data_IF_915138394273
#
_entry.id   IF_915138394273
#
_cell.length_a   1.000
_cell.length_b   1.000
_cell.length_c   1.000
_cell.angle_alpha   90.00
_cell.angle_beta   90.00
_cell.angle_gamma   90.00
#
_symmetry.space_group_name_H-M   'P 1'
#
loop_
_entity.id
_entity.type
_entity.pdbx_description
1 polymer ?
#
# COMPACT_ATOMS: atom_id res chain seq x y z
N UNK A 1 -3.14 -59.02 -32.66
CA UNK A 1 -3.69 -58.62 -31.68
C UNK A 1 -2.62 -57.68 -30.79
N UNK A 2 -2.45 -56.83 -31.35
CA UNK A 2 -2.08 -55.92 -30.25
C UNK A 2 -2.09 -54.35 -30.47
N UNK A 3 -3.03 -53.68 -29.45
CA UNK A 3 -2.69 -52.25 -29.40
C UNK A 3 -1.84 -51.85 -29.14
N UNK A 4 -1.07 -50.53 -29.03
CA UNK A 4 -0.71 -49.74 -27.80
C UNK A 4 -1.22 -48.32 -28.13
N UNK A 5 -1.87 -47.84 -26.94
CA UNK A 5 -2.44 -46.81 -26.10
C UNK A 5 -1.81 -45.91 -27.19
N UNK A 6 -2.58 -44.82 -27.51
CA UNK A 6 -2.07 -43.78 -27.58
C UNK A 6 -2.71 -42.89 -26.43
N UNK A 7 -0.83 -42.29 -25.91
CA UNK A 7 -0.70 -41.50 -24.46
C UNK A 7 -1.29 -40.19 -24.55
N UNK A 8 -2.69 -39.44 -24.05
CA UNK A 8 -3.16 -38.04 -23.96
C UNK A 8 -1.59 -37.01 -23.60
N UNK A 9 -1.39 -36.34 -24.45
CA UNK A 9 -0.41 -35.57 -24.16
C UNK A 9 -1.00 -34.16 -23.25
N UNK A 10 -0.51 -34.07 -22.24
CA UNK A 10 -1.53 -33.33 -21.43
C UNK A 10 -0.23 -31.40 -21.60
N UNK A 11 -1.22 -30.93 -22.55
CA UNK A 11 -0.62 -30.11 -23.52
C UNK A 11 -0.30 -28.41 -22.30
N UNK A 12 -0.15 -28.65 -21.17
CA UNK A 12 0.63 -27.75 -20.07
C UNK A 12 1.03 -27.92 -19.43
N UNK A 13 2.23 -28.36 -19.08
CA UNK A 13 3.72 -28.17 -18.75
C UNK A 13 4.33 -27.46 -19.14
N UNK A 14 4.13 -26.37 -18.03
CA UNK A 14 5.08 -25.17 -18.20
C UNK A 14 4.86 -23.82 -18.99
N UNK A 15 3.80 -23.46 -19.10
CA UNK A 15 3.08 -22.50 -19.34
C UNK A 15 3.18 -21.06 -17.55
N UNK A 16 4.26 -20.45 -17.74
CA UNK A 16 3.89 -19.42 -16.59
C UNK A 16 2.45 -19.40 -16.44
N UNK A 17 2.22 -19.54 -14.57
CA UNK A 17 0.80 -18.85 -14.23
C UNK A 17 0.47 -17.33 -14.60
N UNK A 18 -0.34 -17.01 -15.03
CA UNK A 18 -1.05 -15.64 -15.58
C UNK A 18 -0.81 -15.05 -14.26
N UNK A 19 0.09 -13.68 -14.17
CA UNK A 19 -0.30 -12.94 -13.68
C UNK A 19 -1.25 -11.56 -13.69
N UNK A 20 -2.60 -11.74 -12.45
CA UNK A 20 -3.64 -10.92 -12.69
C UNK A 20 -3.37 -9.16 -11.79
N UNK A 21 -3.19 -8.12 -12.72
CA UNK A 21 -3.50 -6.95 -12.09
C UNK A 21 -4.69 -6.41 -12.22
N UNK A 22 -5.22 -5.77 -11.08
CA UNK A 22 -6.50 -5.02 -10.87
C UNK A 22 -6.04 -3.23 -10.75
N UNK A 23 -6.37 -2.26 -11.89
CA UNK A 23 -6.54 -1.33 -11.20
C UNK A 23 -8.07 -1.10 -10.74
N UNK A 24 -7.93 -0.52 -9.40
CA UNK A 24 -8.71 -0.04 -8.75
C UNK A 24 -9.69 1.47 -8.87
N UNK A 25 -10.30 2.00 -9.90
CA UNK A 25 -10.78 3.13 -10.26
C UNK A 25 -12.02 3.91 -8.96
N UNK A 26 -11.47 4.34 -8.34
CA UNK A 26 -12.20 4.37 -7.40
C UNK A 26 -12.30 6.80 -7.29
N UNK A 27 -13.60 7.12 -6.48
CA UNK A 27 -13.75 8.67 -6.32
C UNK A 27 -13.24 8.99 -4.81
N UNK A 28 -12.28 8.91 -4.27
CA UNK A 28 -12.43 9.40 -2.90
C UNK A 28 -12.41 10.70 -2.81
N UNK A 29 -13.14 11.11 -1.53
CA UNK A 29 -13.67 11.95 -0.82
C UNK A 29 -12.23 12.97 -0.18
N UNK A 30 -11.88 14.15 -0.85
CA UNK A 30 -11.26 15.08 0.03
C UNK A 30 -11.34 15.25 1.52
N UNK A 31 -10.68 14.65 2.24
CA UNK A 31 -10.83 14.87 3.85
C UNK A 31 -11.28 13.94 4.57
N UNK A 32 -11.90 12.93 3.57
CA UNK A 32 -13.08 11.49 4.05
C UNK A 32 -12.05 10.45 4.58
N UNK A 33 -11.15 10.46 5.03
CA UNK A 33 -10.01 9.43 5.51
C UNK A 33 -11.02 7.94 5.75
N UNK A 34 -12.02 8.22 6.65
CA UNK A 34 -12.58 6.63 6.76
C UNK A 34 -13.74 6.39 5.58
N UNK A 35 -14.06 6.80 5.02
CA UNK A 35 -15.35 6.72 3.93
C UNK A 35 -14.02 6.05 3.16
N UNK A 36 -12.89 6.51 2.49
CA UNK A 36 -11.97 6.28 1.64
C UNK A 36 -11.25 4.88 2.26
N UNK A 37 -10.66 4.87 3.17
CA UNK A 37 -10.39 3.96 3.81
C UNK A 37 -11.36 2.31 3.67
N UNK A 38 -12.76 2.75 3.42
CA UNK A 38 -13.51 1.81 3.37
C UNK A 38 -14.04 1.55 2.10
N UNK A 39 -13.76 2.59 1.04
CA UNK A 39 -13.52 1.92 0.03
C UNK A 39 -12.61 1.53 -0.85
N UNK A 40 -11.02 1.66 -0.22
CA UNK A 40 -10.09 0.96 -0.53
C UNK A 40 -10.29 -0.59 -0.13
N UNK A 41 -10.56 -0.80 0.70
CA UNK A 41 -11.06 -2.18 1.56
C UNK A 41 -12.19 -2.90 0.35
N UNK A 42 -13.28 -2.78 0.10
CA UNK A 42 -14.04 -2.80 -0.44
C UNK A 42 -13.58 -3.71 -1.98
N UNK A 43 -13.02 -2.55 -2.44
CA UNK A 43 -12.41 -2.52 -3.82
C UNK A 43 -11.05 -4.09 -3.60
N UNK A 44 -10.13 -3.79 -2.40
CA UNK A 44 -9.26 -4.77 -2.14
C UNK A 44 -9.62 -6.36 -2.32
N UNK A 45 -10.87 -6.45 -0.92
CA UNK A 45 -12.06 -7.16 -1.58
C UNK A 45 -12.07 -7.89 -2.58
N UNK A 46 -12.60 -7.07 -3.67
CA UNK A 46 -12.93 -7.40 -5.21
C UNK A 46 -12.14 -7.95 -5.50
N UNK A 47 -10.41 -7.45 -5.64
CA UNK A 47 -9.61 -7.79 -6.39
C UNK A 47 -9.11 -9.25 -5.95
N UNK A 48 -9.09 -9.47 -4.72
CA UNK A 48 -9.17 -10.74 -4.50
C UNK A 48 -10.35 -11.68 -4.92
N UNK A 49 -11.34 -11.39 -5.15
CA UNK A 49 -12.77 -12.24 -5.55
C UNK A 49 -12.46 -12.61 -6.84
N UNK A 50 -12.03 -11.40 -7.48
CA UNK A 50 -11.20 -11.55 -9.06
C UNK A 50 -10.08 -12.46 -9.05
N UNK A 51 -9.42 -13.18 -8.22
CA UNK A 51 -7.93 -13.41 -8.43
C UNK A 51 -6.97 -12.82 -8.67
N UNK A 52 -6.67 -11.50 -8.20
CA UNK A 52 -5.81 -10.70 -8.89
C UNK A 52 -4.60 -11.04 -7.89
N UNK A 53 -3.32 -10.57 -8.15
CA UNK A 53 -2.44 -11.25 -7.42
C UNK A 53 -2.12 -9.59 -7.20
N UNK A 54 -1.90 -8.64 -7.32
CA UNK A 54 -2.22 -6.99 -7.38
C UNK A 54 -3.26 -5.97 -7.48
N UNK A 55 -3.57 -5.10 -6.46
CA UNK A 55 -4.37 -3.89 -6.82
C UNK A 55 -3.80 -2.83 -6.87
N UNK A 56 -3.87 -2.12 -8.19
CA UNK A 56 -3.28 -0.52 -7.48
C UNK A 56 -4.40 0.59 -7.71
N UNK A 57 -4.35 1.40 -6.98
CA UNK A 57 -5.01 2.78 -6.36
C UNK A 57 -4.73 4.04 -6.96
N UNK A 58 -5.96 5.13 -7.45
CA UNK A 58 -5.12 7.07 -7.42
C UNK A 58 -4.52 6.86 -6.34
N UNK A 59 -3.45 8.12 -7.00
CA UNK A 59 -2.94 8.98 -5.99
C UNK A 59 -3.60 8.99 -4.64
N UNK A 60 -2.64 9.34 -3.70
CA UNK A 60 -3.43 10.10 -2.66
C UNK A 60 -5.00 9.56 -1.92
N UNK A 61 -5.78 8.27 -2.86
CA UNK A 61 -6.22 7.88 -2.40
C UNK A 61 -6.94 7.53 -0.80
N UNK A 62 -6.27 7.45 0.05
CA UNK A 62 -6.59 7.65 1.44
C UNK A 62 -7.24 9.06 2.42
N UNK A 63 -6.53 9.83 1.53
CA UNK A 63 -6.77 11.33 1.74
C UNK A 63 -7.83 11.82 1.00
N UNK A 64 -7.89 11.62 -0.28
CA UNK A 64 -8.08 12.44 -1.28
C UNK A 64 -7.18 13.14 -1.70
N UNK A 65 -7.65 13.46 -3.33
CA UNK A 65 -6.04 14.83 -3.97
C UNK A 65 -7.21 15.91 -4.94
N UNK A 66 -7.24 16.89 -4.62
CA UNK A 66 -5.71 17.15 -3.90
C UNK A 66 -6.61 18.00 -2.38
N UNK A 67 -5.05 17.29 -1.48
CA UNK A 67 -5.29 17.37 0.15
C UNK A 67 -5.24 19.01 0.85
N UNK A 68 -4.81 20.23 0.14
CA UNK A 68 -4.50 21.40 -0.10
C UNK A 68 -3.63 21.54 1.71
N UNK A 69 -4.83 22.23 2.27
CA UNK A 69 -4.32 23.07 4.03
C UNK A 69 -4.63 21.86 4.49
N UNK A 70 -4.89 20.29 4.21
CA UNK A 70 -5.53 19.02 4.95
C UNK A 70 -3.63 18.59 5.85
N UNK A 71 -2.85 18.88 4.83
CA UNK A 71 -1.64 18.63 4.96
C UNK A 71 -0.49 18.95 6.32
N UNK A 72 -1.52 19.88 6.95
CA UNK A 72 -0.83 20.87 7.65
C UNK A 72 -1.02 20.46 8.97
N UNK A 73 -2.30 20.15 9.24
CA UNK A 73 -2.99 19.31 10.44
C UNK A 73 -2.23 18.12 10.84
N UNK A 74 -1.55 17.38 12.23
CA UNK A 74 -0.82 16.81 12.56
C UNK A 74 -1.81 15.61 13.06
N UNK A 75 -3.10 15.98 12.94
CA UNK A 75 -4.16 15.35 13.38
C UNK A 75 -4.61 14.38 12.22
N UNK A 76 -4.43 14.69 10.85
CA UNK A 76 -5.10 14.61 9.98
C UNK A 76 -4.13 13.52 9.37
N UNK A 77 -2.47 13.66 9.56
CA UNK A 77 -1.76 13.04 9.02
C UNK A 77 -1.72 11.65 9.99
N UNK A 78 -1.81 11.69 11.21
CA UNK A 78 -2.09 10.78 12.32
C UNK A 78 -3.47 9.45 11.69
N UNK A 79 -4.52 10.13 11.24
CA UNK A 79 -5.71 9.52 10.64
C UNK A 79 -5.19 9.03 10.01
N UNK A 80 -4.53 9.76 8.94
CA UNK A 80 -4.43 8.93 7.42
C UNK A 80 -3.21 8.35 7.61
N UNK A 81 -2.35 7.75 8.83
CA UNK A 81 -1.21 6.80 9.08
C UNK A 81 -1.99 5.36 10.11
N UNK A 82 -3.67 6.12 10.81
CA UNK A 82 -4.13 5.00 11.26
C UNK A 82 -4.54 4.00 10.54
N UNK A 83 -5.61 4.85 9.01
CA UNK A 83 -5.94 4.44 7.69
C UNK A 83 -5.29 3.32 6.91
N UNK A 84 -3.32 4.00 7.27
CA UNK A 84 -3.30 2.83 6.23
C UNK A 84 -2.97 1.46 7.16
N UNK A 85 -2.69 1.38 8.38
CA UNK A 85 -2.37 -0.35 9.29
C UNK A 85 -3.80 -0.69 9.23
N UNK A 86 -5.25 -0.33 8.77
CA UNK A 86 -6.29 -0.91 8.69
C UNK A 86 -6.64 -1.24 6.95
N UNK A 87 -5.90 -0.79 6.34
CA UNK A 87 -5.89 -0.65 5.05
C UNK A 87 -4.87 -2.34 4.78
N UNK A 88 -3.97 -2.29 5.44
CA UNK A 88 -2.76 -3.47 4.98
C UNK A 88 -3.32 -4.96 5.90
N UNK A 89 -4.20 -4.55 7.44
CA UNK A 89 -4.70 -5.70 7.94
C UNK A 89 -6.06 -6.57 6.71
N UNK A 90 -6.14 -5.42 5.34
CA UNK A 90 -7.33 -6.09 4.92
C UNK A 90 -6.34 -6.57 3.32
N UNK A 91 -5.52 -6.95 3.27
CA UNK A 91 -4.79 -6.99 1.93
C UNK A 91 -3.48 -8.80 2.01
N UNK A 92 -4.28 -9.67 3.49
CA UNK A 92 -4.00 -10.49 3.53
C UNK A 92 -4.19 -11.49 1.78
N UNK A 93 -3.78 -12.52 1.24
CA UNK A 93 -3.51 -12.95 -0.04
C UNK A 93 -3.39 -12.02 -1.31
N UNK A 94 -3.27 -10.95 -1.24
CA UNK A 94 -2.88 -9.70 -2.44
C UNK A 94 -2.00 -9.00 -1.88
N UNK A 95 -1.08 -8.69 -3.29
CA UNK A 95 -0.77 -7.12 -3.35
C UNK A 95 -1.44 -5.95 -3.18
N UNK A 96 -1.03 -4.58 -2.62
CA UNK A 96 -1.99 -3.34 -2.63
C UNK A 96 -0.86 -2.08 -3.02
N UNK A 97 -1.20 -1.30 -4.10
CA UNK A 97 -0.30 -0.33 -4.32
C UNK A 97 -1.05 0.96 -3.67
N UNK A 98 -1.06 1.59 -2.74
CA UNK A 98 -1.51 2.86 -2.45
C UNK A 98 -1.24 4.12 -2.15
N UNK A 99 -1.85 5.26 -2.46
CA UNK A 99 -1.51 6.13 -2.78
C UNK A 99 -1.86 7.18 -1.07
N UNK A 100 -0.74 7.74 -0.70
CA UNK A 100 -0.98 8.17 1.02
C UNK A 100 -0.08 9.71 1.10
N UNK A 101 -0.37 10.27 1.82
CA UNK A 101 0.22 11.60 2.37
C UNK A 101 1.31 11.20 3.32
N UNK A 102 2.66 11.45 3.51
CA UNK A 102 3.72 10.85 4.59
C UNK A 102 4.20 12.46 5.30
N UNK A 103 3.81 12.63 6.63
CA UNK A 103 4.50 13.23 7.55
C UNK A 103 6.15 13.09 7.71
N UNK A 104 6.64 14.02 7.22
CA UNK A 104 8.53 13.57 6.98
C UNK A 104 8.60 13.83 8.95
N UNK A 105 8.03 14.18 9.60
CA UNK A 105 7.82 14.40 11.20
C UNK A 105 7.91 13.39 11.95
N UNK A 106 7.26 12.47 11.51
CA UNK A 106 6.74 11.42 12.30
C UNK A 106 7.67 10.17 13.07
N UNK A 107 8.95 10.87 13.25
CA UNK A 107 9.46 10.06 14.45
C UNK A 107 10.47 11.68 14.88
N UNK A 108 9.73 13.27 14.62
CA UNK A 108 10.81 14.27 15.61
C UNK A 108 9.98 14.79 16.77
N UNK A 109 9.84 14.56 17.79
CA UNK A 109 9.11 14.65 19.18
C UNK A 109 9.53 16.56 19.00
N UNK A 110 7.95 17.31 19.30
CA UNK A 110 7.80 17.97 19.26
C UNK A 110 8.10 19.37 20.54
N UNK A 111 8.26 20.25 20.79
CA UNK A 111 8.19 20.97 22.02
C UNK A 111 6.63 21.62 21.81
N UNK A 112 6.43 22.15 23.18
CA UNK A 112 4.91 22.44 23.12
C UNK A 112 4.88 23.57 22.79
N UNK A 113 5.93 24.29 21.78
CA UNK A 113 6.17 25.67 20.96
C UNK A 113 5.76 25.20 19.57
N UNK A 114 5.38 23.70 19.12
CA UNK A 114 5.54 23.35 17.73
C UNK A 114 6.95 23.19 16.63
N UNK A 115 7.95 23.59 17.14
CA UNK A 115 9.20 23.50 16.96
C UNK A 115 9.73 22.44 17.06
N UNK A 116 10.68 21.86 16.28
CA UNK A 116 11.49 20.22 16.36
C UNK A 116 12.41 20.21 17.38
N UNK A 117 12.15 19.35 18.04
CA UNK A 117 13.04 19.22 19.04
C UNK A 117 14.49 18.52 18.45
N UNK A 118 15.49 19.78 18.45
CA UNK A 118 16.64 19.43 17.95
C UNK A 118 17.22 17.84 18.72
N UNK A 119 17.36 17.09 19.12
CA UNK A 119 18.26 16.06 19.99
C UNK A 119 19.41 15.93 18.86
N UNK A 120 20.76 16.14 19.23
CA UNK A 120 21.72 15.16 19.14
C UNK A 120 21.70 13.79 17.93
N UNK A 121 21.76 13.17 17.44
CA UNK A 121 21.46 12.00 17.01
C UNK A 121 22.38 11.00 17.45
N UNK A 122 21.73 10.05 18.18
CA UNK A 122 22.52 8.85 18.53
C UNK A 122 21.25 7.92 18.69
N UNK A 123 20.88 6.80 17.71
CA UNK A 123 20.30 5.70 17.34
C UNK A 123 18.96 6.36 16.39
N UNK A 124 18.82 5.25 15.35
CA UNK A 124 17.84 5.29 14.44
C UNK A 124 16.31 5.19 14.84
N UNK A 125 15.25 6.17 14.67
CA UNK A 125 14.12 6.09 14.43
C UNK A 125 13.53 6.11 13.17
N UNK A 126 14.02 4.90 12.49
CA UNK A 126 13.65 4.49 11.39
C UNK A 126 12.30 4.52 11.33
N UNK A 127 10.96 5.15 10.24
CA UNK A 127 9.87 4.60 10.06
C UNK A 127 9.46 2.92 10.00
N UNK A 128 8.47 2.73 10.85
CA UNK A 128 8.22 0.98 11.18
C UNK A 128 7.75 1.01 9.79
N UNK A 129 8.46 -0.03 9.03
CA UNK A 129 8.47 -0.96 7.45
C UNK A 129 7.13 -1.25 7.56
N UNK A 130 6.39 -1.21 6.51
CA UNK A 130 5.12 -1.62 6.25
C UNK A 130 5.41 -2.82 6.45
N UNK A 131 3.83 -3.47 6.62
CA UNK A 131 3.69 -5.45 6.74
C UNK A 131 3.42 -5.50 4.88
N UNK A 132 4.07 -7.15 5.08
CA UNK A 132 4.52 -8.13 4.29
C UNK A 132 2.89 -7.80 3.48
N UNK A 133 2.64 -7.19 1.87
CA UNK A 133 2.16 -7.11 0.75
C UNK A 133 1.36 -6.11 0.63
N UNK A 134 1.96 -4.53 1.08
CA UNK A 134 1.28 -3.04 0.49
C UNK A 134 2.77 -2.23 -0.01
N UNK A 135 2.97 -2.11 -1.13
CA UNK A 135 3.67 -0.77 -1.40
C UNK A 135 2.93 0.48 -1.47
N UNK A 136 3.77 1.44 -0.92
CA UNK A 136 3.13 3.02 -0.37
C UNK A 136 3.92 3.82 -1.59
N UNK A 137 2.98 4.31 -2.10
CA UNK A 137 3.99 5.66 -3.12
C UNK A 137 3.54 6.73 -2.79
N UNK A 138 4.34 7.49 -2.24
CA UNK A 138 4.20 9.09 -1.84
C UNK A 138 5.40 9.81 -3.04
N UNK A 139 5.17 10.95 -3.17
CA UNK A 139 5.54 12.12 -4.59
C UNK A 139 6.80 12.59 -4.11
N UNK A 140 7.93 12.28 -4.50
CA UNK A 140 9.35 13.07 -4.71
C UNK A 140 10.25 13.95 -3.68
N UNK A 141 10.99 12.99 -2.85
CA UNK A 141 12.40 12.88 -3.03
C UNK A 141 13.03 12.17 -2.19
N UNK A 142 14.28 11.18 -2.68
CA UNK A 142 14.76 10.65 -2.11
C UNK A 142 15.08 10.19 -0.64
N UNK A 143 14.51 9.01 -0.25
CA UNK A 143 15.58 8.17 0.52
C UNK A 143 15.46 6.40 -0.47
N UNK A 144 16.25 5.75 -0.59
CA UNK A 144 17.27 4.66 -0.44
C UNK A 144 16.12 3.67 -0.84
N UNK A 145 16.80 2.59 -1.80
CA UNK A 145 16.26 1.29 -2.46
C UNK A 145 16.61 0.37 -1.05
N UNK A 146 17.37 -0.85 -1.23
CA UNK A 146 16.90 -2.00 -0.54
C UNK A 146 15.88 -2.66 -0.27
N UNK A 147 15.79 -3.52 0.00
CA UNK A 147 16.75 -5.01 -1.00
C UNK A 147 15.64 -6.19 -0.99
N UNK A 148 15.80 -6.93 -2.48
CA UNK A 148 15.69 -8.47 -1.91
C UNK A 148 16.03 -9.13 -1.41
N UNK A 149 15.48 -10.29 -0.59
CA UNK A 149 16.02 -11.60 -0.28
C UNK A 149 14.70 -12.25 -0.28
N UNK A 150 14.73 -13.38 -0.61
CA UNK A 150 15.77 -14.29 -1.21
C UNK A 150 15.83 -15.04 -0.07
N UNK A 151 15.36 -16.34 0.49
CA UNK A 151 15.03 -17.63 1.61
C UNK A 151 13.84 -17.86 1.00
#
# INVERSE_FOLDING_TARGET
MTTPTGETQNSNEGAPLPFRVALAQINPTVGDIKGNTRLIIDHITRAREAQADLVAFPELCVTGYPPEDLLYKDSFLEAAQQALWEIVESTAGITAVVGITHSPHSGESRNPSGLPSVRPSTGGGGARPPPAGVKIWGGRRGIGGWGGGGG
#
